data_IF_488062587352
#
_entry.id   IF_488062587352
#
_cell.length_a   1.000
_cell.length_b   1.000
_cell.length_c   1.000
_cell.angle_alpha   90.00
_cell.angle_beta   90.00
_cell.angle_gamma   90.00
#
_symmetry.space_group_name_H-M   'P 1'
#
loop_
_entity.id
_entity.type
_entity.pdbx_description
1 polymer ?
#
# COMPACT_ATOMS: atom_id res chain seq x y z
N UNK A 1 17.55 40.97 20.14
CA UNK A 1 17.08 39.99 19.37
C UNK A 1 17.65 40.56 17.64
N UNK A 2 18.79 40.81 17.20
CA UNK A 2 19.14 41.50 15.92
C UNK A 2 20.27 40.89 15.51
N UNK A 3 21.11 40.03 16.14
CA UNK A 3 22.00 39.00 15.18
C UNK A 3 22.04 38.15 15.03
N UNK A 4 21.01 37.16 15.61
CA UNK A 4 20.88 36.12 13.91
C UNK A 4 20.79 35.95 13.06
N UNK A 5 20.27 37.07 12.82
CA UNK A 5 20.00 37.24 10.67
C UNK A 5 21.30 37.72 9.79
N UNK A 6 22.44 37.91 11.22
CA UNK A 6 23.34 39.18 10.52
C UNK A 6 24.26 37.75 10.65
N UNK A 7 24.29 36.72 11.39
CA UNK A 7 24.89 35.75 11.67
C UNK A 7 24.63 34.90 9.88
N UNK A 8 23.62 34.84 9.72
CA UNK A 8 23.18 33.34 8.84
C UNK A 8 23.47 34.36 7.52
N UNK A 9 23.39 35.72 7.62
CA UNK A 9 23.83 36.23 6.06
C UNK A 9 25.67 36.33 6.36
N UNK A 10 26.10 36.07 7.19
CA UNK A 10 27.81 35.90 7.45
C UNK A 10 28.14 34.71 6.75
N UNK A 11 27.40 33.54 7.70
CA UNK A 11 27.57 32.19 7.21
C UNK A 11 27.51 31.91 5.78
N UNK A 12 26.30 32.73 4.83
CA UNK A 12 26.31 32.00 3.70
C UNK A 12 27.32 33.10 2.80
N UNK A 13 27.85 34.47 3.16
CA UNK A 13 28.83 35.04 2.47
C UNK A 13 29.98 34.34 2.82
N UNK A 14 30.38 33.23 3.88
CA UNK A 14 31.69 32.99 4.65
C UNK A 14 31.69 31.66 3.58
N UNK A 15 30.88 30.83 3.22
CA UNK A 15 30.42 29.64 2.99
C UNK A 15 30.77 29.94 1.23
N UNK A 16 30.30 30.85 0.60
CA UNK A 16 30.16 31.03 -0.92
C UNK A 16 31.62 31.98 -1.55
N UNK A 17 32.53 32.38 -0.09
CA UNK A 17 33.60 32.30 -0.27
C UNK A 17 34.83 31.57 -0.67
N UNK A 18 34.48 30.72 0.47
CA UNK A 18 35.14 29.35 0.40
C UNK A 18 35.05 28.80 -0.67
N UNK A 19 33.93 28.33 -1.41
CA UNK A 19 33.84 27.50 -2.46
C UNK A 19 34.32 28.53 -3.67
N UNK A 20 34.57 29.63 -3.65
CA UNK A 20 35.14 30.46 -4.97
C UNK A 20 36.78 30.39 -4.74
N UNK A 21 37.42 30.46 -3.26
CA UNK A 21 38.71 30.01 -3.19
C UNK A 21 39.15 28.97 -3.69
N UNK A 22 38.27 27.73 -3.23
CA UNK A 22 38.67 26.42 -3.72
C UNK A 22 38.76 26.14 -5.39
N UNK A 23 37.97 26.27 -5.73
CA UNK A 23 37.83 26.39 -7.09
C UNK A 23 38.67 27.24 -7.86
N UNK A 24 39.28 28.25 -7.13
CA UNK A 24 40.33 29.11 -7.82
C UNK A 24 41.74 28.63 -7.78
N UNK A 25 42.03 27.72 -6.65
CA UNK A 25 43.21 26.87 -6.44
C UNK A 25 43.46 25.74 -7.10
N UNK A 26 42.39 25.16 -8.22
CA UNK A 26 42.34 24.28 -8.78
C UNK A 26 42.84 24.37 -10.25
N UNK A 27 43.65 25.69 -10.40
CA UNK A 27 43.90 26.03 -11.49
C UNK A 27 45.36 26.69 -11.34
N UNK A 28 46.34 26.10 -11.84
CA UNK A 28 47.62 25.84 -11.91
C UNK A 28 48.40 25.41 -12.75
N UNK A 29 49.33 26.51 -13.79
CA UNK A 29 49.55 26.23 -14.75
C UNK A 29 51.08 25.73 -15.01
N UNK A 30 51.16 25.29 -16.19
CA UNK A 30 52.00 23.81 -17.05
C UNK A 30 53.52 23.84 -16.87
N UNK A 31 54.00 22.47 -16.96
CA UNK A 31 55.24 21.94 -17.74
C UNK A 31 55.40 20.81 -17.49
N UNK A 32 55.93 19.58 -18.67
CA UNK A 32 56.42 19.85 -19.92
C UNK A 32 56.42 19.19 -20.89
N UNK A 33 56.78 19.45 -22.31
CA UNK A 33 56.91 18.60 -23.45
C UNK A 33 56.13 17.66 -23.92
N UNK A 34 55.56 17.47 -25.15
CA UNK A 34 56.42 17.02 -26.94
C UNK A 34 55.71 16.97 -27.71
N UNK A 35 55.88 17.50 -28.89
CA UNK A 35 55.37 17.46 -30.26
C UNK A 35 53.61 17.34 -30.70
N UNK A 36 53.99 18.36 -31.75
CA UNK A 36 52.98 18.53 -32.99
C UNK A 36 52.29 17.30 -34.26
N UNK A 37 51.30 17.59 -35.15
CA UNK A 37 50.75 19.03 -35.64
C UNK A 37 49.25 18.69 -35.78
N UNK A 38 48.83 20.53 -36.07
CA UNK A 38 47.88 20.45 -36.41
C UNK A 38 46.59 19.85 -37.44
N UNK A 39 45.64 19.33 -37.06
CA UNK A 39 44.44 20.02 -38.16
C UNK A 39 43.42 21.57 -37.56
N UNK A 40 43.72 22.12 -38.05
CA UNK A 40 42.85 23.60 -37.54
C UNK A 40 41.35 23.51 -38.02
N UNK A 41 40.87 23.05 -37.08
CA UNK A 41 38.71 23.33 -37.45
C UNK A 41 38.66 24.34 -36.73
N UNK A 42 38.72 25.77 -36.94
CA UNK A 42 38.02 26.92 -36.46
C UNK A 42 36.40 26.36 -36.65
N UNK A 43 35.94 26.17 -35.17
CA UNK A 43 34.36 26.22 -34.91
C UNK A 43 34.58 27.36 -33.63
N UNK A 44 33.94 28.45 -34.50
CA UNK A 44 34.18 29.94 -33.24
C UNK A 44 32.74 29.50 -32.38
N UNK A 45 33.87 28.57 -30.94
CA UNK A 45 32.84 28.41 -29.55
C UNK A 45 32.36 30.43 -29.07
N UNK A 46 32.17 31.23 -29.54
CA UNK A 46 31.31 32.52 -29.12
C UNK A 46 30.99 31.88 -26.90
N UNK A 47 31.48 32.57 -26.36
CA UNK A 47 31.27 31.99 -24.90
C UNK A 47 29.64 32.44 -24.82
N UNK A 48 28.81 32.03 -24.82
CA UNK A 48 27.18 32.79 -24.29
C UNK A 48 27.82 33.13 -22.80
N UNK A 49 28.15 34.47 -22.62
CA UNK A 49 27.87 34.76 -21.81
C UNK A 49 26.54 35.71 -21.59
N UNK A 50 25.88 34.61 -21.00
CA UNK A 50 24.10 34.62 -20.32
C UNK A 50 24.77 35.16 -19.01
N UNK A 51 24.65 36.55 -18.60
CA UNK A 51 25.01 36.94 -16.95
C UNK A 51 24.68 36.16 -16.51
N UNK A 52 25.32 35.64 -15.28
CA UNK A 52 25.18 34.97 -14.39
C UNK A 52 24.27 36.14 -13.30
N UNK A 53 22.94 35.46 -12.85
CA UNK A 53 22.07 36.24 -11.88
C UNK A 53 23.39 36.51 -10.94
N UNK A 54 23.12 37.64 -10.70
CA UNK A 54 24.06 38.21 -9.15
C UNK A 54 23.49 37.99 -7.98
N UNK A 55 24.25 37.46 -6.87
CA UNK A 55 23.28 37.21 -5.82
C UNK A 55 22.27 38.08 -4.87
N UNK A 56 22.86 39.30 -5.16
CA UNK A 56 22.28 40.89 -5.17
C UNK A 56 21.00 40.78 -5.62
N UNK A 57 20.48 40.19 -7.11
CA UNK A 57 19.51 39.97 -7.60
C UNK A 57 18.53 38.96 -6.97
N UNK A 58 18.93 37.98 -6.60
CA UNK A 58 18.37 36.53 -6.14
C UNK A 58 17.90 37.80 -4.57
N UNK A 59 18.81 38.00 -4.04
CA UNK A 59 17.83 38.67 -2.14
C UNK A 59 17.09 39.52 -2.51
N UNK A 60 17.19 40.40 -3.88
CA UNK A 60 15.69 41.09 -4.17
C UNK A 60 14.96 40.62 -4.66
N UNK A 61 14.37 39.68 -5.49
CA UNK A 61 13.81 38.85 -5.83
C UNK A 61 13.16 38.05 -4.77
N UNK A 62 14.33 37.29 -3.54
CA UNK A 62 13.24 37.04 -2.63
C UNK A 62 12.89 38.12 -1.40
N UNK A 63 13.34 39.11 -1.56
CA UNK A 63 12.83 40.36 -0.50
C UNK A 63 11.59 41.04 -1.50
N UNK A 64 11.51 40.90 -2.72
CA UNK A 64 10.52 41.69 -3.62
C UNK A 64 9.28 40.83 -3.30
N UNK A 65 9.19 39.56 -3.19
CA UNK A 65 8.27 38.50 -2.95
C UNK A 65 7.67 38.34 -4.24
N UNK A 66 8.80 38.28 -5.26
CA UNK A 66 8.24 37.55 -6.60
C UNK A 66 8.68 36.09 -6.88
N UNK A 67 8.06 34.99 -6.76
CA UNK A 67 8.74 34.00 -7.23
C UNK A 67 8.98 33.22 -8.71
N UNK A 68 8.03 34.26 -9.49
CA UNK A 68 8.62 34.37 -11.09
C UNK A 68 9.55 34.72 -11.55
N UNK A 69 10.55 35.94 -11.28
CA UNK A 69 11.39 36.30 -10.84
C UNK A 69 12.50 35.42 -10.28
N UNK A 70 12.13 35.03 -9.12
CA UNK A 70 13.10 34.02 -8.44
C UNK A 70 13.60 32.88 -9.23
N UNK A 71 12.32 32.31 -9.91
CA UNK A 71 12.44 30.42 -11.15
C UNK A 71 13.21 31.26 -12.07
N UNK A 72 13.08 32.09 -12.67
CA UNK A 72 13.86 32.99 -13.62
C UNK A 72 15.22 33.23 -13.15
N UNK A 73 15.53 34.07 -12.46
CA UNK A 73 16.97 34.18 -11.78
C UNK A 73 17.86 32.62 -12.03
N UNK A 74 16.69 31.90 -10.78
CA UNK A 74 17.64 30.57 -10.86
C UNK A 74 17.86 29.70 -11.92
N UNK A 75 17.20 29.53 -12.59
CA UNK A 75 17.36 28.93 -13.91
C UNK A 75 18.44 29.44 -14.79
N UNK A 76 18.18 31.26 -14.93
CA UNK A 76 19.48 31.23 -15.48
C UNK A 76 20.72 31.16 -15.12
N UNK A 77 20.89 31.30 -14.12
CA UNK A 77 22.22 30.50 -13.29
C UNK A 77 22.63 29.55 -13.05
N UNK A 78 21.58 28.17 -14.02
CA UNK A 78 21.82 26.93 -13.81
C UNK A 78 21.90 26.07 -12.78
N UNK A 79 21.48 26.10 -11.79
CA UNK A 79 20.98 25.51 -10.54
C UNK A 79 19.62 24.32 -11.23
N UNK A 80 20.10 23.04 -10.54
CA UNK A 80 19.57 22.10 -10.80
C UNK A 80 17.63 22.15 -10.59
N UNK A 81 16.35 21.80 -11.47
CA UNK A 81 15.66 22.24 -11.44
C UNK A 81 15.06 21.79 -10.28
N UNK A 82 15.67 20.81 -9.24
CA UNK A 82 15.00 19.82 -8.31
C UNK A 82 15.66 21.31 -6.99
N UNK A 83 16.92 21.94 -7.18
CA UNK A 83 17.08 22.85 -6.05
C UNK A 83 15.91 24.43 -6.37
N UNK A 84 15.76 24.35 -7.72
CA UNK A 84 14.84 25.79 -8.14
C UNK A 84 13.53 25.64 -7.33
N UNK A 85 13.03 24.19 -7.92
CA UNK A 85 11.93 24.23 -7.14
C UNK A 85 11.46 24.13 -5.96
N UNK A 86 12.77 23.71 -4.68
CA UNK A 86 12.81 23.48 -3.43
C UNK A 86 12.90 25.13 -3.04
N UNK A 87 13.75 25.82 -3.41
CA UNK A 87 13.83 27.40 -3.44
C UNK A 87 12.65 28.54 -3.62
N UNK A 88 11.99 28.53 -5.00
CA UNK A 88 10.87 29.03 -5.21
C UNK A 88 9.83 28.27 -4.50
N UNK A 89 9.56 27.10 -4.68
CA UNK A 89 8.53 26.54 -3.56
C UNK A 89 8.29 27.14 -2.12
N UNK A 90 9.80 26.99 -1.45
CA UNK A 90 9.93 27.76 -0.20
C UNK A 90 9.81 29.35 0.02
N UNK A 91 9.79 30.01 -1.07
CA UNK A 91 9.07 31.36 -1.19
C UNK A 91 7.69 31.42 -1.53
N UNK A 92 7.11 30.32 -2.51
CA UNK A 92 6.02 30.55 -2.26
C UNK A 92 5.43 30.26 -1.13
N UNK A 93 5.49 29.04 -0.32
CA UNK A 93 4.80 28.55 1.07
C UNK A 93 5.22 29.85 1.92
N UNK A 94 6.53 30.74 2.18
CA UNK A 94 6.96 31.75 3.02
C UNK A 94 5.60 32.79 3.10
N UNK A 95 4.77 33.04 1.75
CA UNK A 95 3.89 34.25 1.73
C UNK A 95 2.74 33.85 2.60
N UNK A 96 2.28 32.51 2.77
CA UNK A 96 1.01 31.38 3.32
C UNK A 96 1.46 31.56 4.91
N UNK A 97 2.39 31.49 5.11
CA UNK A 97 2.77 31.02 6.28
C UNK A 97 2.67 31.77 7.82
N UNK A 98 2.32 33.28 7.55
CA UNK A 98 2.06 33.50 8.55
C UNK A 98 0.38 34.00 8.83
N UNK A 99 -0.11 34.02 8.16
CA UNK A 99 -1.44 33.64 7.63
C UNK A 99 -2.07 32.22 7.89
N UNK A 100 -1.21 31.24 7.68
CA UNK A 100 -1.54 30.07 8.45
C UNK A 100 -1.02 29.91 9.79
N UNK A 101 -0.08 30.72 10.02
CA UNK A 101 0.26 30.22 11.44
C UNK A 101 -0.49 31.26 12.59
N UNK A 102 -1.67 32.35 11.66
CA UNK A 102 -2.25 33.14 12.86
C UNK A 102 -3.62 31.85 13.01
N UNK A 103 -4.21 31.06 11.89
CA UNK A 103 -5.17 30.16 12.07
C UNK A 103 -4.45 29.18 13.42
N UNK A 104 -3.52 28.85 13.39
CA UNK A 104 -2.87 27.99 14.18
C UNK A 104 -3.82 28.55 15.63
N UNK A 105 -4.33 26.87 16.32
CA UNK A 105 -4.46 27.47 17.94
C UNK A 105 -3.33 27.63 18.69
N UNK A 106 -3.07 28.52 19.60
CA UNK A 106 -2.16 29.05 20.39
C UNK A 106 -1.64 27.65 21.39
N UNK A 107 -0.28 27.24 21.60
CA UNK A 107 -0.39 26.43 22.62
C UNK A 107 -0.54 27.23 23.82
N UNK A 108 -1.69 26.66 25.05
CA UNK A 108 -1.85 27.09 26.48
C UNK A 108 -0.74 26.85 26.96
N UNK A 109 0.04 28.02 27.43
CA UNK A 109 1.49 28.11 28.13
C UNK A 109 1.10 27.42 29.24
N UNK A 110 -0.20 27.35 30.33
CA UNK A 110 -0.67 26.71 31.72
C UNK A 110 -0.84 25.38 31.63
N UNK A 111 -0.65 24.74 30.10
CA UNK A 111 -1.01 23.01 29.90
C UNK A 111 0.21 22.24 30.10
N UNK A 112 -0.17 21.28 31.01
CA UNK A 112 1.29 20.12 31.69
C UNK A 112 1.30 19.68 30.48
N UNK A 113 2.91 19.66 30.14
CA UNK A 113 3.68 18.78 29.01
C UNK A 113 2.94 17.27 29.10
N UNK A 114 2.57 17.02 29.43
CA UNK A 114 1.94 15.49 30.05
C UNK A 114 0.41 15.46 29.01
N UNK A 115 -0.43 16.64 29.04
CA UNK A 115 -1.53 16.76 28.75
C UNK A 115 -1.55 17.42 26.93
N UNK A 116 -0.65 17.64 26.73
CA UNK A 116 0.13 17.87 24.96
C UNK A 116 -0.76 17.21 23.96
N UNK A 117 -1.96 17.92 23.21
CA UNK A 117 -2.79 17.54 22.12
C UNK A 117 -1.94 18.21 20.79
N UNK A 118 -0.67 18.33 21.32
CA UNK A 118 0.08 18.44 19.46
C UNK A 118 -0.21 17.45 18.37
N UNK A 119 -0.76 16.32 19.15
CA UNK A 119 -1.40 15.89 17.54
C UNK A 119 -2.78 15.93 16.89
N UNK A 120 -3.50 16.58 17.85
CA UNK A 120 -4.74 17.53 17.36
C UNK A 120 -4.89 18.90 17.08
N UNK A 121 -3.95 19.27 16.08
CA UNK A 121 -3.51 19.99 15.46
C UNK A 121 -5.14 20.78 14.79
N UNK A 122 -5.75 19.16 13.75
CA UNK A 122 -7.04 20.24 13.51
C UNK A 122 -8.29 20.07 14.37
N UNK A 123 -8.11 19.10 15.29
CA UNK A 123 -9.60 19.09 16.62
C UNK A 123 -9.28 20.53 17.27
N UNK A 124 -8.55 20.88 17.40
CA UNK A 124 -8.18 22.29 18.19
C UNK A 124 -8.69 23.80 17.35
N UNK A 125 -9.15 23.75 16.55
CA UNK A 125 -9.47 24.60 15.20
C UNK A 125 -10.89 24.85 15.49
N UNK A 126 -11.56 26.19 15.14
CA UNK A 126 -12.93 25.97 14.73
C UNK A 126 -13.28 25.91 13.10
N UNK A 127 -14.31 25.25 12.67
CA UNK A 127 -14.99 25.36 11.45
C UNK A 127 -14.23 25.86 10.51
N UNK A 128 -14.21 27.48 10.75
CA UNK A 128 -14.07 28.43 9.69
C UNK A 128 -12.38 28.17 9.80
N UNK A 129 -11.69 27.78 10.96
CA UNK A 129 -10.00 28.01 10.78
C UNK A 129 -9.41 26.93 9.83
N UNK A 130 -10.36 25.90 10.06
CA UNK A 130 -10.20 24.68 8.82
C UNK A 130 -10.07 25.14 7.72
N UNK A 131 -11.52 25.83 7.52
CA UNK A 131 -12.33 25.93 6.36
C UNK A 131 -10.78 26.92 5.44
N UNK A 132 -10.50 27.96 6.27
CA UNK A 132 -9.71 28.86 5.53
C UNK A 132 -7.93 28.58 5.56
N UNK A 133 -8.20 27.20 6.58
CA UNK A 133 -6.48 26.77 6.56
C UNK A 133 -6.68 26.18 5.02
N UNK A 134 -7.56 25.50 4.80
CA UNK A 134 -7.67 24.39 3.51
C UNK A 134 -7.57 25.50 2.26
N UNK A 135 -7.96 26.99 2.38
CA UNK A 135 -8.13 27.68 1.37
C UNK A 135 -6.82 28.19 1.09
N UNK A 136 -6.37 28.64 2.00
CA UNK A 136 -4.53 29.09 1.98
C UNK A 136 -3.50 27.74 1.40
N UNK A 137 -3.86 26.62 1.82
CA UNK A 137 -3.60 25.21 1.07
C UNK A 137 -3.53 24.99 -0.57
N UNK A 138 -4.42 25.41 -0.48
CA UNK A 138 -5.28 25.30 -1.85
C UNK A 138 -4.99 26.37 -2.68
N UNK A 139 -4.78 27.53 -2.29
CA UNK A 139 -4.05 28.93 -3.23
C UNK A 139 -2.32 28.76 -3.24
N UNK A 140 -1.67 28.15 -2.31
CA UNK A 140 -0.46 27.83 -2.34
C UNK A 140 -0.18 26.85 -2.78
N UNK A 141 -0.63 25.67 -3.49
CA UNK A 141 -0.77 24.78 -4.70
C UNK A 141 -0.78 25.30 -5.63
N UNK A 142 -1.73 26.01 -5.93
CA UNK A 142 -2.39 26.76 -7.38
C UNK A 142 -1.39 27.41 -7.53
N UNK A 143 -0.88 28.32 -6.74
CA UNK A 143 0.30 29.71 -7.18
C UNK A 143 1.48 28.61 -7.39
N UNK A 144 1.91 27.32 -6.72
CA UNK A 144 3.23 26.72 -6.63
C UNK A 144 3.62 26.38 -8.13
N UNK A 145 1.99 25.15 -8.70
CA UNK A 145 1.76 25.07 -9.98
C UNK A 145 1.85 25.91 -11.26
N UNK A 146 1.39 27.42 -10.73
CA UNK A 146 1.36 28.05 -11.84
C UNK A 146 2.16 28.62 -12.04
N UNK A 147 3.80 28.53 -11.17
CA UNK A 147 4.78 28.96 -11.04
C UNK A 147 6.11 27.97 -11.46
N UNK A 148 5.87 26.73 -10.64
CA UNK A 148 6.74 25.94 -11.25
C UNK A 148 6.44 24.35 -12.37
N UNK A 149 5.13 24.60 -12.61
CA UNK A 149 4.88 23.59 -13.10
C UNK A 149 4.16 22.30 -11.85
N UNK A 150 3.83 21.35 -12.55
CA UNK A 150 3.53 20.36 -11.68
C UNK A 150 4.60 19.86 -11.29
N UNK A 151 4.37 19.40 -10.10
CA UNK A 151 5.47 18.44 -8.79
C UNK A 151 5.38 17.52 -9.41
N UNK A 152 6.22 16.81 -9.47
CA UNK A 152 6.78 14.86 -9.95
C UNK A 152 6.54 14.11 -8.72
N UNK A 153 7.13 14.88 -7.60
CA UNK A 153 7.44 14.00 -6.34
C UNK A 153 6.67 14.69 -5.26
N UNK A 154 5.86 15.80 -5.37
CA UNK A 154 4.44 15.63 -4.57
C UNK A 154 3.85 14.53 -4.32
N UNK A 155 3.77 13.19 -3.33
CA UNK A 155 3.32 12.61 -2.54
C UNK A 155 1.70 12.51 -3.03
N UNK A 156 0.77 13.53 -2.80
CA UNK A 156 -0.25 13.79 -2.76
C UNK A 156 -1.47 14.14 -4.14
N UNK A 157 -0.49 15.33 -5.04
CA UNK A 157 -1.07 15.91 -5.91
C UNK A 157 -0.40 15.89 -7.54
N UNK A 158 0.89 14.90 -7.13
CA UNK A 158 2.00 15.43 -8.49
C UNK A 158 1.97 13.78 -9.21
N UNK A 159 1.83 12.62 -8.46
CA UNK A 159 1.47 11.45 -9.89
C UNK A 159 1.09 11.75 -10.47
N UNK A 160 0.66 11.72 -11.55
CA UNK A 160 -0.30 11.38 -13.02
C UNK A 160 -0.67 9.91 -12.22
N UNK A 161 -1.77 9.78 -11.43
CA UNK A 161 -2.28 8.12 -10.95
C UNK A 161 -2.39 7.47 -12.41
N UNK A 162 -1.64 6.48 -12.85
CA UNK A 162 -1.21 5.79 -13.97
C UNK A 162 -2.71 5.05 -14.84
N UNK A 163 -3.54 4.89 -13.30
CA UNK A 163 -4.87 4.43 -13.13
C UNK A 163 -5.77 4.90 -14.31
N UNK A 164 -5.29 6.39 -13.97
CA UNK A 164 -6.56 7.82 -14.67
C UNK A 164 -5.64 8.00 -15.85
N UNK A 165 -4.71 6.89 -16.95
CA UNK A 165 -4.31 7.04 -17.90
C UNK A 165 -4.76 6.86 -19.06
N UNK A 166 -6.37 6.41 -19.25
CA UNK A 166 -7.54 5.94 -20.18
C UNK A 166 -8.06 7.65 -20.41
N UNK A 167 -8.05 8.49 -19.37
CA UNK A 167 -8.87 9.70 -19.82
C UNK A 167 -8.02 10.55 -20.13
N UNK A 168 -8.61 11.75 -21.38
CA UNK A 168 -7.69 13.31 -21.67
C UNK A 168 -7.20 13.84 -20.34
N UNK A 169 -6.31 14.85 -20.48
CA UNK A 169 -5.54 15.53 -20.01
C UNK A 169 -6.70 16.45 -18.99
N UNK A 170 -7.77 16.98 -19.86
CA UNK A 170 -8.89 18.22 -19.38
C UNK A 170 -9.42 17.21 -18.31
N UNK A 171 -10.15 15.77 -18.81
CA UNK A 171 -10.89 15.13 -17.79
C UNK A 171 -10.01 14.35 -16.31
N UNK A 172 -8.84 14.80 -16.66
CA UNK A 172 -8.06 14.00 -15.57
C UNK A 172 -8.11 15.02 -14.39
N UNK A 173 -8.17 16.66 -14.99
CA UNK A 173 -8.20 17.37 -14.11
C UNK A 173 -9.57 17.51 -13.81
N UNK A 174 -10.49 17.79 -14.25
CA UNK A 174 -11.78 17.63 -13.52
C UNK A 174 -12.10 16.61 -12.18
N UNK A 175 -11.62 15.36 -12.97
CA UNK A 175 -11.73 14.24 -11.88
C UNK A 175 -10.91 14.85 -10.60
N UNK A 176 -9.46 15.46 -11.09
CA UNK A 176 -8.94 15.69 -9.32
C UNK A 176 -9.34 16.66 -8.96
N UNK A 177 -10.25 17.16 -9.42
CA UNK A 177 -10.98 18.69 -8.57
C UNK A 177 -12.22 18.67 -8.20
N UNK A 178 -12.97 17.38 -8.76
CA UNK A 178 -14.59 16.80 -8.11
C UNK A 178 -14.06 16.04 -6.56
N UNK A 179 -13.03 14.54 -7.31
CA UNK A 179 -12.99 13.98 -6.27
C UNK A 179 -12.22 14.79 -4.13
N UNK A 180 -11.32 15.74 -5.14
CA UNK A 180 -10.53 16.54 -3.77
C UNK A 180 -11.87 17.43 -2.92
N UNK A 181 -12.78 18.09 -3.56
CA UNK A 181 -14.07 18.63 -3.50
C UNK A 181 -14.59 17.72 -2.22
N UNK A 182 -14.82 16.97 -2.91
CA UNK A 182 -15.65 16.03 -2.38
C UNK A 182 -14.95 15.11 -0.47
N UNK A 183 -13.71 15.24 -1.00
CA UNK A 183 -12.71 14.73 0.13
C UNK A 183 -12.97 15.39 0.89
N UNK A 184 -13.05 16.75 0.82
CA UNK A 184 -12.80 18.45 1.33
C UNK A 184 -14.21 18.26 2.20
N UNK A 185 -15.13 17.73 1.68
CA UNK A 185 -16.87 17.80 2.59
C UNK A 185 -16.71 16.89 3.34
N UNK A 186 -16.37 15.52 3.10
CA UNK A 186 -16.61 14.38 3.74
C UNK A 186 -15.85 14.74 4.83
N UNK A 187 -13.84 15.14 5.16
CA UNK A 187 -13.13 15.83 6.15
C UNK A 187 -14.06 16.65 6.75
N UNK A 188 -14.34 17.49 6.67
CA UNK A 188 -15.12 18.54 7.24
C UNK A 188 -16.18 17.98 8.02
N UNK A 189 -17.54 17.11 7.69
CA UNK A 189 -17.92 16.21 8.19
C UNK A 189 -17.52 14.82 9.59
N UNK A 190 -16.26 14.72 8.92
CA UNK A 190 -15.86 13.94 9.88
C UNK A 190 -14.70 14.17 10.88
N UNK A 191 -14.35 15.83 10.89
CA UNK A 191 -14.03 16.33 11.84
C UNK A 191 -15.04 17.02 12.82
N UNK A 192 -16.41 17.23 12.53
CA UNK A 192 -17.18 17.71 13.30
C UNK A 192 -17.95 16.72 13.86
N UNK A 193 -17.37 15.57 13.98
CA UNK A 193 -18.11 14.66 14.62
C UNK A 193 -17.26 14.43 15.90
N UNK A 194 -15.90 15.01 15.84
CA UNK A 194 -15.27 15.10 16.98
C UNK A 194 -15.43 13.97 17.93
N UNK A 195 -15.53 12.77 17.17
CA UNK A 195 -15.01 11.23 18.06
C UNK A 195 -16.60 10.88 18.43
N UNK A 196 -17.76 11.26 18.05
CA UNK A 196 -19.25 11.09 18.22
C UNK A 196 -19.58 11.45 17.11
N UNK A 197 -20.32 10.06 16.31
CA UNK A 197 -20.92 10.13 15.07
C UNK A 197 -22.51 10.24 15.33
N UNK A 198 -22.85 11.01 15.18
CA UNK A 198 -24.71 11.18 15.13
C UNK A 198 -25.10 10.08 13.26
N UNK A 199 -26.30 9.67 13.64
CA UNK A 199 -26.97 9.61 12.54
C UNK A 199 -26.88 10.56 11.13
N UNK A 200 -27.17 11.87 11.61
CA UNK A 200 -27.33 12.92 10.72
C UNK A 200 -26.06 13.19 9.60
N UNK A 201 -24.85 12.27 10.31
CA UNK A 201 -23.70 13.12 9.91
C UNK A 201 -23.25 11.59 9.08
N UNK A 202 -23.85 10.43 9.57
CA UNK A 202 -23.48 9.04 8.22
C UNK A 202 -24.28 9.49 7.07
N UNK A 203 -25.97 10.02 7.43
CA UNK A 203 -26.49 10.53 6.19
C UNK A 203 -25.97 11.39 4.93
N UNK A 204 -25.27 12.56 5.56
CA UNK A 204 -24.21 13.22 5.33
C UNK A 204 -23.40 12.72 4.06
N UNK A 205 -22.67 12.12 5.32
CA UNK A 205 -21.94 11.36 4.32
C UNK A 205 -21.99 10.39 3.05
N UNK A 206 -23.15 9.81 3.36
CA UNK A 206 -24.16 9.32 2.14
C UNK A 206 -23.97 9.54 0.99
N UNK A 207 -24.92 11.22 1.35
CA UNK A 207 -25.34 11.78 0.63
C UNK A 207 -23.93 12.45 -0.50
N UNK A 208 -23.51 13.15 0.11
CA UNK A 208 -21.90 13.38 -0.42
C UNK A 208 -21.00 12.32 -1.32
N UNK A 209 -21.17 11.55 -0.75
CA UNK A 209 -21.03 9.58 -1.62
C UNK A 209 -21.90 9.65 -3.17
N UNK A 210 -22.91 10.01 -2.96
CA UNK A 210 -23.66 9.56 -3.74
C UNK A 210 -23.94 10.71 -5.24
N UNK A 211 -23.64 12.09 -4.75
CA UNK A 211 -23.25 13.21 -5.46
C UNK A 211 -22.03 13.28 -5.78
N UNK A 212 -20.98 13.09 -5.27
CA UNK A 212 -20.18 12.39 -5.84
C UNK A 212 -19.92 11.38 -7.06
N UNK A 213 -20.37 10.45 -7.30
CA UNK A 213 -20.96 9.29 -7.91
C UNK A 213 -21.84 10.62 -9.25
N UNK A 214 -22.50 11.20 -9.20
CA UNK A 214 -23.45 11.65 -10.06
C UNK A 214 -22.72 12.70 -11.04
N UNK A 215 -22.05 13.44 -9.98
CA UNK A 215 -20.72 14.40 -10.64
C UNK A 215 -19.76 13.93 -12.04
N UNK A 216 -19.30 12.74 -11.11
CA UNK A 216 -18.32 12.11 -11.48
C UNK A 216 -19.23 11.69 -13.35
N UNK A 217 -20.03 10.97 -12.94
CA UNK A 217 -21.40 10.20 -14.12
C UNK A 217 -21.16 11.25 -15.02
N UNK A 218 -21.08 12.49 -15.26
CA UNK A 218 -21.39 13.75 -16.09
C UNK A 218 -20.79 14.25 -17.05
N UNK A 219 -18.68 13.94 -16.10
CA UNK A 219 -18.11 14.48 -17.00
C UNK A 219 -17.10 13.24 -17.63
N UNK A 220 -18.01 11.78 -16.83
CA UNK A 220 -16.74 10.43 -17.27
C UNK A 220 -18.54 9.68 -18.41
N UNK A 221 -18.07 9.24 -19.78
CA UNK A 221 -18.75 8.31 -20.78
C UNK A 221 -19.22 7.50 -20.00
N UNK A 222 -20.30 6.18 -20.24
CA UNK A 222 -20.48 5.13 -19.51
C UNK A 222 -19.41 4.40 -19.62
N UNK A 223 -18.36 3.98 -20.47
CA UNK A 223 -17.48 3.51 -20.86
C UNK A 223 -16.36 3.55 -20.17
N UNK A 224 -15.99 5.04 -20.30
CA UNK A 224 -14.96 5.80 -19.38
C UNK A 224 -15.03 5.12 -17.99
N UNK A 225 -16.67 5.32 -16.94
CA UNK A 225 -17.30 5.31 -15.86
C UNK A 225 -16.81 3.68 -15.74
N UNK A 226 -17.03 2.84 -16.63
CA UNK A 226 -16.84 1.04 -16.67
C UNK A 226 -15.39 1.10 -16.13
N UNK A 227 -14.53 1.69 -16.89
CA UNK A 227 -13.09 1.45 -16.81
C UNK A 227 -12.33 2.24 -15.58
N UNK A 228 -13.10 3.14 -15.09
CA UNK A 228 -13.05 3.81 -13.50
C UNK A 228 -13.22 2.64 -12.97
N UNK A 229 -14.62 2.60 -12.43
CA UNK A 229 -14.43 1.52 -11.71
C UNK A 229 -13.79 0.04 -11.53
N UNK A 230 -13.43 -0.14 -12.80
CA UNK A 230 -12.76 -1.52 -13.31
C UNK A 230 -11.15 -1.11 -11.97
N UNK A 231 -10.61 0.16 -12.20
CA UNK A 231 -9.51 0.64 -11.65
C UNK A 231 -9.45 1.23 -10.04
N UNK A 232 -10.42 1.93 -9.69
CA UNK A 232 -10.70 2.65 -8.83
C UNK A 232 -11.44 2.80 -7.99
N UNK A 233 -12.55 1.69 -7.87
CA UNK A 233 -13.58 1.47 -7.21
C UNK A 233 -13.04 0.46 -5.76
N UNK A 234 -13.72 0.47 -4.67
CA UNK A 234 -13.43 -0.32 -3.67
C UNK A 234 -13.10 -1.51 -3.84
N UNK A 235 -13.91 -2.84 -4.31
CA UNK A 235 -13.51 -3.42 -5.26
C UNK A 235 -12.45 -3.90 -6.14
N UNK A 236 -12.28 -2.67 -6.50
CA UNK A 236 -10.84 -2.90 -7.38
C UNK A 236 -9.47 -2.35 -6.24
N UNK A 237 -9.89 -1.92 -5.12
CA UNK A 237 -8.35 -1.70 -4.54
C UNK A 237 -8.31 -3.35 -3.81
N UNK A 238 -8.99 -3.63 -3.59
CA UNK A 238 -9.39 -4.80 -2.63
C UNK A 238 -8.73 -6.47 -3.85
N UNK A 239 -9.50 -5.91 -4.88
CA UNK A 239 -9.01 -7.17 -5.91
C UNK A 239 -7.49 -7.34 -6.55
N UNK A 240 -7.21 -5.94 -6.25
CA UNK A 240 -5.73 -5.50 -7.13
C UNK A 240 -5.04 -6.33 -6.11
N UNK A 241 -4.84 -6.56 -4.80
CA UNK A 241 -4.05 -6.84 -3.31
C UNK A 241 -3.95 -8.34 -4.32
N UNK A 242 -4.95 -8.81 -3.94
CA UNK A 242 -5.07 -10.36 -4.27
C UNK A 242 -4.27 -10.98 -5.45
N UNK A 243 -5.14 -9.95 -6.79
CA UNK A 243 -4.79 -10.36 -8.08
C UNK A 243 -2.98 -10.19 -8.06
N UNK A 244 -2.29 -8.97 -7.34
CA UNK A 244 -0.81 -9.13 -7.32
C UNK A 244 -0.37 -10.78 -7.01
N UNK A 245 -0.72 -10.86 -6.00
CA UNK A 245 -0.53 -12.47 -5.24
C UNK A 245 -0.53 -13.79 -6.08
N UNK A 246 -1.52 -13.58 -6.89
CA UNK A 246 -2.00 -14.98 -7.01
C UNK A 246 -1.51 -14.57 -9.02
N UNK A 247 -0.87 -13.39 -9.20
CA UNK A 247 -0.21 -12.96 -10.48
C UNK A 247 -1.44 -13.78 -11.72
N UNK A 248 -2.71 -12.88 -11.62
CA UNK A 248 -3.58 -13.13 -12.57
C UNK A 248 -3.66 -12.52 -13.60
N UNK A 249 -3.86 -12.43 -14.65
CA UNK A 249 -4.11 -12.23 -15.83
C UNK A 249 -5.28 -10.80 -16.09
N UNK A 250 -4.94 -10.25 -16.57
CA UNK A 250 -5.97 -8.53 -17.09
C UNK A 250 -7.36 -9.53 -17.23
N UNK A 251 -7.57 -10.84 -18.17
CA UNK A 251 -9.15 -11.28 -18.19
C UNK A 251 -9.56 -11.58 -17.06
N UNK A 252 -8.55 -12.41 -16.04
CA UNK A 252 -8.86 -13.36 -14.90
C UNK A 252 -9.47 -12.12 -13.85
N UNK A 253 -8.55 -11.15 -13.86
CA UNK A 253 -8.76 -9.44 -13.42
C UNK A 253 -10.36 -9.21 -13.59
N UNK A 254 -10.72 -9.00 -14.81
CA UNK A 254 -12.28 -8.59 -15.33
C UNK A 254 -13.15 -9.25 -14.84
N UNK A 255 -13.10 -10.69 -14.96
CA UNK A 255 -14.08 -11.85 -14.87
C UNK A 255 -14.35 -11.93 -13.14
N UNK A 256 -13.31 -11.78 -12.33
CA UNK A 256 -13.66 -11.34 -10.92
C UNK A 256 -13.94 -10.60 -10.44
N UNK A 257 -13.28 -9.45 -10.82
CA UNK A 257 -14.16 -7.86 -11.10
C UNK A 257 -15.26 -8.26 -10.95
N UNK A 258 -15.98 -8.57 -12.08
CA UNK A 258 -17.48 -8.73 -12.98
C UNK A 258 -18.23 -8.86 -11.32
N UNK A 259 -17.70 -10.53 -10.68
CA UNK A 259 -18.52 -11.29 -9.91
C UNK A 259 -18.37 -10.84 -8.33
N UNK A 260 -17.55 -10.05 -8.09
CA UNK A 260 -17.02 -9.77 -7.04
C UNK A 260 -17.70 -8.04 -6.62
N UNK A 261 -18.18 -7.43 -7.80
CA UNK A 261 -18.42 -6.19 -7.80
C UNK A 261 -20.31 -6.86 -7.44
N UNK A 262 -20.72 -7.36 -8.22
CA UNK A 262 -22.34 -7.77 -8.02
C UNK A 262 -22.03 -8.43 -6.82
N UNK A 263 -21.10 -9.11 -6.09
CA UNK A 263 -21.58 -9.67 -4.62
C UNK A 263 -21.38 -8.22 -3.72
N UNK A 264 -20.13 -7.04 -3.76
CA UNK A 264 -20.20 -6.10 -3.04
C UNK A 264 -21.40 -5.35 -3.41
N UNK A 265 -22.07 -5.11 -4.30
CA UNK A 265 -23.41 -4.04 -4.80
C UNK A 265 -24.64 -4.25 -3.95
N UNK A 266 -24.57 -5.71 -3.94
CA UNK A 266 -25.92 -6.53 -3.20
C UNK A 266 -25.50 -6.49 -1.55
N UNK A 267 -24.54 -6.22 -0.92
CA UNK A 267 -24.37 -5.92 0.32
C UNK A 267 -24.35 -4.74 1.30
N UNK A 268 -25.12 -4.67 1.89
CA UNK A 268 -25.19 -3.54 2.89
C UNK A 268 -23.92 -2.98 3.08
N UNK A 269 -23.78 -1.47 2.82
CA UNK A 269 -22.91 -0.82 3.13
C UNK A 269 -23.03 -0.08 4.46
N UNK A 270 -22.33 0.49 5.11
CA UNK A 270 -21.63 1.75 5.97
C UNK A 270 -22.03 3.05 5.00
N UNK A 271 -22.18 4.27 5.79
CA UNK A 271 -22.21 5.73 5.11
C UNK A 271 -20.99 6.18 4.28
N UNK A 272 -19.25 5.09 4.39
CA UNK A 272 -18.58 5.37 3.76
C UNK A 272 -17.98 3.85 2.69
N UNK A 273 -19.53 3.43 2.46
CA UNK A 273 -19.31 2.51 1.57
C UNK A 273 -18.66 0.91 1.77
N UNK A 274 -18.01 0.76 2.95
CA UNK A 274 -17.54 -0.53 3.25
C UNK A 274 -18.74 -1.26 4.19
N UNK A 275 -18.22 -2.81 3.99
CA UNK A 275 -19.48 -3.77 3.94
C UNK A 275 -19.95 -4.01 5.19
N UNK A 276 -21.01 -3.57 6.04
CA UNK A 276 -21.84 -3.62 7.23
C UNK A 276 -21.56 -4.74 7.77
N UNK A 277 -21.28 -4.75 9.49
CA UNK A 277 -21.50 -6.15 9.72
C UNK A 277 -23.08 -6.96 10.28
N UNK A 278 -23.35 -8.15 9.45
CA UNK A 278 -24.83 -8.64 9.72
C UNK A 278 -25.24 -8.49 11.20
N UNK A 279 -26.33 -7.74 10.82
CA UNK A 279 -26.98 -7.65 12.53
C UNK A 279 -28.19 -8.55 13.14
N UNK A 280 -28.21 -9.27 11.83
CA UNK A 280 -29.29 -10.34 12.50
C UNK A 280 -29.05 -12.08 12.24
N UNK A 281 -29.37 -12.95 12.33
CA UNK A 281 -28.52 -14.46 12.51
C UNK A 281 -29.00 -14.61 10.66
N UNK A 282 -30.34 -14.48 10.25
CA UNK A 282 -30.93 -14.86 8.67
C UNK A 282 -30.19 -13.68 7.51
N UNK A 283 -29.30 -12.42 8.20
CA UNK A 283 -28.56 -11.98 7.45
C UNK A 283 -26.96 -12.30 7.47
N UNK A 284 -26.45 -12.87 8.47
CA UNK A 284 -25.66 -13.52 8.11
C UNK A 284 -25.94 -14.61 7.67
N UNK A 285 -26.89 -15.89 7.40
CA UNK A 285 -27.47 -17.09 6.59
C UNK A 285 -26.93 -16.53 5.01
N UNK A 286 -27.67 -15.58 4.81
CA UNK A 286 -27.39 -14.35 3.72
C UNK A 286 -26.43 -14.35 2.78
N UNK A 287 -25.55 -13.86 3.55
CA UNK A 287 -24.18 -13.38 3.25
C UNK A 287 -23.68 -14.66 3.16
N UNK A 288 -23.36 -15.56 3.99
CA UNK A 288 -22.44 -16.74 3.90
C UNK A 288 -22.67 -17.81 2.72
N UNK A 289 -24.66 -17.91 2.10
CA UNK A 289 -25.16 -18.17 0.95
C UNK A 289 -24.47 -17.59 -0.27
N UNK A 290 -24.68 -16.35 -0.38
CA UNK A 290 -23.73 -14.99 -1.33
C UNK A 290 -22.40 -15.34 -1.44
N UNK A 291 -21.52 -15.45 -0.47
CA UNK A 291 -19.82 -15.76 -0.52
C UNK A 291 -19.64 -17.51 -1.15
N UNK A 292 -20.36 -18.49 -0.70
CA UNK A 292 -20.63 -19.45 -1.24
C UNK A 292 -20.66 -19.35 -2.89
N UNK A 293 -22.17 -18.59 -3.21
CA UNK A 293 -22.34 -18.26 -4.91
C UNK A 293 -21.27 -17.80 -5.45
N UNK A 294 -20.87 -17.07 -4.79
CA UNK A 294 -19.35 -15.94 -5.14
C UNK A 294 -18.45 -16.79 -5.39
N UNK A 295 -18.12 -17.91 -4.37
CA UNK A 295 -16.84 -18.60 -4.56
C UNK A 295 -16.99 -19.79 -5.77
N UNK A 296 -17.92 -20.25 -5.47
CA UNK A 296 -18.73 -21.68 -6.95
C UNK A 296 -18.67 -20.45 -8.55
N UNK A 297 -18.88 -19.26 -8.45
CA UNK A 297 -19.00 -18.81 -9.55
C UNK A 297 -17.38 -18.05 -9.91
N UNK A 298 -16.60 -17.87 -9.11
CA UNK A 298 -15.44 -17.72 -9.28
C UNK A 298 -14.31 -18.59 -9.81
N UNK A 299 -14.86 -19.85 -9.09
CA UNK A 299 -14.27 -21.33 -9.70
C UNK A 299 -14.70 -21.78 -11.05
N UNK A 300 -16.08 -21.68 -11.39
CA UNK A 300 -15.87 -21.84 -12.67
C UNK A 300 -15.63 -21.14 -13.64
N UNK A 301 -15.40 -19.43 -13.10
CA UNK A 301 -14.47 -19.28 -14.05
C UNK A 301 -13.33 -19.15 -14.74
N UNK A 302 -12.64 -19.56 -13.57
CA UNK A 302 -11.22 -19.56 -13.87
C UNK A 302 -10.76 -21.64 -13.97
N UNK A 303 -11.29 -22.42 -13.34
CA UNK A 303 -11.44 -23.33 -13.52
C UNK A 303 -10.55 -24.27 -12.58
N UNK A 304 -10.00 -25.61 -12.20
CA UNK A 304 -10.19 -26.34 -11.15
C UNK A 304 -8.49 -25.93 -10.46
N UNK A 305 -7.80 -26.09 -11.24
CA UNK A 305 -6.30 -26.13 -11.30
C UNK A 305 -6.09 -24.57 -11.19
N UNK A 306 -6.36 -23.34 -11.72
CA UNK A 306 -6.53 -22.29 -11.52
C UNK A 306 -6.91 -21.68 -10.18
N UNK A 307 -8.22 -21.88 -10.32
CA UNK A 307 -8.74 -21.80 -8.77
C UNK A 307 -8.11 -22.29 -7.17
N UNK A 308 -7.54 -23.15 -8.14
CA UNK A 308 -6.31 -23.93 -6.48
C UNK A 308 -5.30 -22.86 -6.42
N UNK A 309 -4.85 -22.21 -7.47
CA UNK A 309 -3.41 -21.44 -7.26
C UNK A 309 -4.02 -20.03 -7.09
N UNK A 310 -5.58 -19.65 -7.11
CA UNK A 310 -6.09 -18.20 -6.65
C UNK A 310 -6.52 -18.51 -5.25
N UNK A 311 -6.87 -19.53 -4.42
CA UNK A 311 -6.94 -19.84 -3.26
C UNK A 311 -5.70 -19.68 -2.47
N UNK A 312 -4.75 -20.42 -2.92
CA UNK A 312 -3.29 -21.04 -2.24
C UNK A 312 -2.61 -19.56 -2.29
N UNK A 313 -2.42 -18.72 -3.31
CA UNK A 313 -2.21 -17.08 -2.88
C UNK A 313 -2.53 -16.01 -2.00
N UNK A 314 -3.48 -16.28 -1.62
CA UNK A 314 -4.30 -16.03 -0.53
C UNK A 314 -4.03 -16.85 0.72
N UNK A 315 -3.26 -17.92 1.30
CA UNK A 315 -3.28 -18.13 2.13
C UNK A 315 -1.55 -17.18 2.56
N UNK A 316 -1.95 -17.33 4.32
CA UNK A 316 -0.55 -16.98 4.40
C UNK A 316 0.52 -17.50 4.62
N UNK A 317 0.93 -19.12 4.92
CA UNK A 317 1.60 -19.43 5.31
C UNK A 317 2.38 -20.04 3.50
N UNK A 318 1.55 -19.82 2.19
CA UNK A 318 2.20 -19.91 0.87
C UNK A 318 2.62 -18.47 1.38
N UNK A 319 2.11 -17.55 1.21
CA UNK A 319 2.69 -15.99 0.97
C UNK A 319 4.02 -16.33 1.68
N UNK A 320 4.07 -16.32 2.68
CA UNK A 320 5.28 -16.41 3.67
C UNK A 320 6.62 -17.79 2.82
N UNK A 321 6.36 -18.34 2.10
CA UNK A 321 7.33 -19.09 1.18
C UNK A 321 7.61 -18.78 -0.29
N UNK A 322 6.66 -18.17 -0.71
CA UNK A 322 6.71 -17.22 -1.98
C UNK A 322 7.80 -16.19 -1.45
N UNK A 323 7.78 -15.62 -0.15
CA UNK A 323 8.70 -14.47 -0.36
C UNK A 323 10.22 -15.21 0.28
N UNK A 324 10.35 -16.47 1.14
CA UNK A 324 11.31 -17.00 1.23
C UNK A 324 12.30 -17.54 0.09
N UNK A 325 11.39 -18.15 -1.08
CA UNK A 325 12.01 -18.50 -2.01
C UNK A 325 12.48 -17.28 -2.86
N UNK A 326 11.66 -16.29 -3.16
CA UNK A 326 12.00 -15.42 -3.80
C UNK A 326 13.44 -14.12 -3.26
N UNK A 327 13.19 -13.96 -1.93
CA UNK A 327 14.66 -13.93 -1.32
C UNK A 327 15.88 -14.93 -1.15
N UNK A 328 16.01 -16.26 -1.34
CA UNK A 328 17.39 -17.19 -1.59
C UNK A 328 17.20 -17.26 -2.61
N UNK A 329 16.74 -16.86 -3.75
CA UNK A 329 16.37 -16.88 -5.05
C UNK A 329 16.20 -18.69 -5.46
N UNK A 330 15.61 -19.36 -5.02
CA UNK A 330 15.02 -20.65 -5.07
C UNK A 330 14.30 -20.38 -6.87
N UNK A 331 14.24 -21.98 -6.46
CA UNK A 331 13.16 -22.14 -8.04
C UNK A 331 11.90 -21.72 -7.16
N UNK A 332 11.32 -21.25 -8.38
CA UNK A 332 9.56 -20.39 -8.44
C UNK A 332 8.58 -21.58 -7.65
N UNK A 333 8.96 -23.19 -8.44
CA UNK A 333 8.16 -24.42 -7.99
C UNK A 333 8.33 -24.72 -6.35
N UNK A 334 9.32 -24.33 -5.52
CA UNK A 334 9.40 -24.67 -4.44
C UNK A 334 9.00 -24.42 -3.62
N UNK A 335 8.20 -22.72 -3.12
CA UNK A 335 6.92 -22.69 -2.92
C UNK A 335 5.89 -23.82 -2.64
N UNK A 336 5.78 -24.18 -3.66
CA UNK A 336 4.27 -25.03 -4.10
C UNK A 336 4.40 -26.14 -3.75
N UNK A 337 5.69 -26.90 -3.77
CA UNK A 337 6.06 -28.10 -3.53
C UNK A 337 6.27 -27.97 -1.96
N UNK A 338 7.15 -27.41 -1.23
CA UNK A 338 6.86 -27.28 -0.33
C UNK A 338 5.55 -27.19 0.40
N UNK A 339 4.48 -26.03 0.13
CA UNK A 339 3.16 -26.05 0.38
C UNK A 339 2.19 -27.29 0.90
N UNK A 340 2.53 -28.36 -0.56
CA UNK A 340 1.53 -29.50 -1.38
C UNK A 340 1.58 -30.43 -0.15
N UNK A 341 3.08 -30.50 0.75
CA UNK A 341 3.51 -31.30 1.96
C UNK A 341 1.93 -31.76 2.70
N UNK A 342 1.77 -30.31 2.90
CA UNK A 342 0.21 -30.47 4.32
C UNK A 342 -1.00 -31.48 3.51
N UNK A 343 -1.22 -31.63 2.32
CA UNK A 343 -1.92 -32.08 1.34
C UNK A 343 -1.23 -33.95 1.92
N UNK A 344 -0.37 -34.35 1.28
CA UNK A 344 0.39 -35.77 1.04
C UNK A 344 0.53 -36.07 2.83
N UNK A 345 0.29 -35.16 3.96
CA UNK A 345 1.03 -35.01 5.54
C UNK A 345 -0.95 -35.56 5.73
N UNK A 346 -1.65 -34.95 5.41
CA UNK A 346 -3.08 -35.32 5.83
C UNK A 346 -3.35 -36.65 5.37
N UNK A 347 -3.57 -36.72 3.86
CA UNK A 347 -3.57 -38.46 3.74
C UNK A 347 -2.69 -39.22 4.13
N UNK A 348 -1.79 -39.49 4.53
CA UNK A 348 -0.99 -40.56 5.31
C UNK A 348 -0.98 -40.37 6.85
N UNK A 349 -1.16 -39.13 7.48
CA UNK A 349 -2.00 -39.18 8.69
C UNK A 349 -3.48 -40.03 9.29
N UNK A 350 -4.14 -39.95 8.03
CA UNK A 350 -5.70 -40.71 7.48
C UNK A 350 -5.12 -41.92 7.41
N UNK A 351 -4.14 -42.22 6.52
CA UNK A 351 -3.76 -43.71 7.00
C UNK A 351 -3.51 -44.54 7.23
N UNK A 352 -2.49 -43.70 8.73
CA UNK A 352 -1.94 -44.76 9.55
C UNK A 352 -3.20 -44.35 10.82
N UNK A 353 -3.89 -43.88 10.95
CA UNK A 353 -5.45 -43.80 11.90
C UNK A 353 -6.37 -45.20 12.05
N UNK A 354 -6.47 -45.10 10.25
CA UNK A 354 -7.24 -46.01 9.82
C UNK A 354 -6.86 -47.27 9.64
N UNK A 355 -5.22 -47.54 9.39
CA UNK A 355 -4.80 -49.13 9.81
C UNK A 355 -4.63 -49.69 10.87
N UNK A 356 -5.72 -50.26 11.31
CA UNK A 356 -6.05 -51.64 12.09
C UNK A 356 -5.10 -52.71 12.57
N UNK A 357 -4.17 -53.04 11.44
CA UNK A 357 -2.63 -53.66 11.37
C UNK A 357 -2.18 -53.07 12.83
N UNK A 358 -2.16 -51.82 13.13
CA UNK A 358 -0.80 -51.05 13.97
C UNK A 358 -1.34 -50.87 15.18
N UNK A 359 -0.50 -51.31 16.53
CA UNK A 359 -0.73 -51.22 17.56
C UNK A 359 -0.93 -49.62 17.90
N UNK A 360 -1.05 -49.52 19.02
CA UNK A 360 -0.92 -47.81 19.43
C UNK A 360 0.08 -47.13 19.80
N UNK A 361 1.51 -47.95 19.89
CA UNK A 361 2.65 -47.56 20.02
C UNK A 361 3.45 -47.78 18.62
N UNK A 362 3.05 -48.47 17.90
CA UNK A 362 3.21 -48.42 16.74
C UNK A 362 2.84 -47.34 15.49
N UNK A 363 1.62 -46.97 15.60
CA UNK A 363 0.49 -45.97 15.34
C UNK A 363 1.31 -44.48 15.82
N UNK A 364 1.50 -44.50 16.87
CA UNK A 364 2.39 -43.40 17.32
C UNK A 364 4.15 -43.09 17.10
N UNK A 365 5.05 -43.81 16.89
CA UNK A 365 5.79 -44.08 15.91
C UNK A 365 5.96 -43.66 14.69
N UNK A 366 4.30 -44.19 13.72
CA UNK A 366 4.22 -44.02 12.49
C UNK A 366 3.88 -42.06 12.04
N UNK A 367 3.23 -41.84 13.41
CA UNK A 367 3.02 -40.24 13.30
C UNK A 367 4.21 -39.36 13.30
N UNK A 368 5.34 -40.23 14.51
CA UNK A 368 6.48 -39.07 14.96
C UNK A 368 7.50 -39.22 13.54
N UNK A 369 7.42 -40.93 13.32
CA UNK A 369 8.35 -40.91 11.88
C UNK A 369 7.64 -39.93 10.53
N UNK A 370 6.20 -39.88 10.39
CA UNK A 370 5.82 -38.71 9.15
C UNK A 370 6.09 -37.75 9.41
N UNK A 371 6.02 -36.54 10.93
CA UNK A 371 6.28 -35.32 11.22
C UNK A 371 7.86 -35.23 10.89
N UNK A 372 8.85 -36.44 11.14
CA UNK A 372 10.37 -36.52 11.22
C UNK A 372 10.85 -36.69 9.29
N UNK A 373 10.24 -36.89 8.76
CA UNK A 373 10.33 -36.91 7.23
C UNK A 373 10.24 -35.75 6.38
N UNK A 374 8.64 -35.22 6.76
CA UNK A 374 8.17 -34.01 6.62
C UNK A 374 8.95 -32.91 6.95
N UNK A 375 9.79 -32.63 8.47
CA UNK A 375 10.54 -31.56 8.54
C UNK A 375 12.22 -31.99 7.16
N UNK A 376 12.53 -32.88 7.35
CA UNK A 376 13.86 -33.35 6.72
C UNK A 376 13.85 -33.04 4.85
N UNK A 377 12.33 -33.31 4.61
CA UNK A 377 11.66 -32.81 2.79
C UNK A 377 12.30 -30.91 2.73
N UNK A 378 11.07 -30.53 4.19
CA UNK A 378 11.02 -28.78 4.10
C UNK A 378 12.79 -28.37 4.20
N UNK A 379 13.44 -29.03 5.10
CA UNK A 379 15.06 -29.17 5.55
C UNK A 379 15.78 -28.63 3.96
N UNK A 380 15.49 -29.85 3.60
CA UNK A 380 15.96 -30.08 1.87
C UNK A 380 15.47 -29.40 0.71
N UNK A 381 14.24 -28.98 0.50
CA UNK A 381 13.58 -27.75 -0.24
C UNK A 381 14.14 -26.52 -0.08
N UNK A 382 13.88 -25.79 1.84
CA UNK A 382 14.12 -24.43 1.39
C UNK A 382 15.68 -24.00 2.32
N UNK A 383 16.19 -25.44 2.68
CA UNK A 383 17.40 -24.71 3.43
C UNK A 383 17.23 -24.41 4.64
N UNK A 384 18.70 -25.07 5.89
CA UNK A 384 17.99 -25.17 6.70
C UNK A 384 17.90 -23.44 7.54
N UNK A 385 17.85 -22.55 7.24
CA UNK A 385 17.77 -21.06 7.50
C UNK A 385 15.71 -21.13 7.05
N UNK A 386 15.65 -21.04 6.36
CA UNK A 386 14.29 -20.62 5.76
C UNK A 386 13.36 -22.26 6.15
N UNK A 387 13.87 -22.88 6.47
CA UNK A 387 13.07 -24.42 7.07
C UNK A 387 13.09 -23.82 8.50
N UNK A 388 14.12 -23.25 9.11
CA UNK A 388 13.65 -23.24 10.54
C UNK A 388 12.89 -22.24 11.17
N UNK A 389 12.71 -21.25 10.14
CA UNK A 389 11.91 -20.38 10.30
C UNK A 389 10.14 -20.42 9.94
N UNK A 390 10.26 -21.09 8.85
CA UNK A 390 9.16 -21.57 8.22
C UNK A 390 8.39 -22.98 9.16
N UNK A 391 9.00 -23.93 9.59
CA UNK A 391 8.56 -24.99 10.50
C UNK A 391 7.97 -24.47 11.85
N UNK A 392 8.80 -23.06 11.72
CA UNK A 392 8.29 -22.76 13.63
C UNK A 392 6.93 -21.80 13.33
N UNK A 393 6.58 -21.23 12.34
CA UNK A 393 5.32 -20.37 12.04
C UNK A 393 4.25 -20.84 10.62
N UNK A 394 4.58 -21.58 9.83
CA UNK A 394 4.00 -21.94 8.47
C UNK A 394 3.15 -23.41 8.75
N UNK A 395 4.01 -24.43 10.28
CA UNK A 395 4.18 -25.96 10.03
C UNK A 395 3.25 -26.02 11.15
N UNK A 396 3.27 -25.37 12.29
CA UNK A 396 2.34 -25.83 13.63
C UNK A 396 1.72 -27.13 13.68
N UNK A 397 1.02 -27.27 12.34
CA UNK A 397 -0.14 -28.23 12.63
C UNK A 397 0.78 -29.78 12.32
N UNK A 398 2.19 -29.61 12.27
CA UNK A 398 3.47 -30.91 12.32
C UNK A 398 3.58 -31.54 13.60
N UNK A 399 3.35 -30.99 14.40
CA UNK A 399 3.38 -30.46 16.07
C UNK A 399 2.01 -32.08 16.51
N UNK A 400 1.22 -31.34 15.60
CA UNK A 400 0.05 -32.32 16.17
C UNK A 400 -0.10 -33.60 15.04
N UNK A 401 0.47 -33.63 14.31
CA UNK A 401 0.91 -35.06 13.34
C UNK A 401 2.12 -35.75 14.52
N UNK A 402 3.21 -35.41 14.99
CA UNK A 402 3.49 -36.15 15.72
C UNK A 402 3.20 -36.20 17.17
N UNK A 403 2.15 -35.56 17.64
CA UNK A 403 1.43 -36.20 18.79
C UNK A 403 0.61 -37.36 18.64
N UNK A 404 0.12 -38.05 17.12
CA UNK A 404 -0.75 -38.55 16.82
C UNK A 404 -2.07 -38.06 16.32
N UNK A 405 -2.33 -36.85 15.95
CA UNK A 405 -3.33 -36.66 15.06
C UNK A 405 -3.48 -36.61 13.79
N UNK A 406 -4.89 -36.78 13.30
CA UNK A 406 -5.06 -36.39 12.44
C UNK A 406 -5.55 -35.34 11.53
N UNK A 407 -4.70 -34.43 10.53
CA UNK A 407 -4.94 -33.36 10.29
C UNK A 407 -5.93 -33.35 8.68
N UNK A 408 -6.51 -32.23 8.54
CA UNK A 408 -7.43 -31.77 7.56
C UNK A 408 -7.17 -30.44 7.54
N UNK A 409 -7.28 -30.37 6.25
CA UNK A 409 -7.52 -28.48 5.41
C UNK A 409 -8.86 -28.69 4.62
N UNK A 410 -9.22 -26.98 4.79
CA UNK A 410 -10.58 -26.84 4.10
C UNK A 410 -10.14 -26.60 3.18
N UNK A 411 -10.66 -26.30 2.01
CA UNK A 411 -10.82 -25.68 0.74
C UNK A 411 -10.10 -24.74 0.01
N UNK A 412 -10.45 -23.95 1.02
CA UNK A 412 -10.22 -22.33 1.51
C UNK A 412 -8.27 -22.71 2.09
N UNK A 413 -7.74 -23.52 1.88
CA UNK A 413 -6.06 -24.41 2.33
C UNK A 413 -5.97 -23.53 3.78
N UNK A 414 -7.00 -23.40 4.98
CA UNK A 414 -6.97 -22.82 6.26
C UNK A 414 -6.68 -24.48 7.04
N UNK A 415 -6.62 -24.97 8.37
CA UNK A 415 -6.48 -26.43 8.96
C UNK A 415 -7.63 -25.95 9.72
N UNK A 416 -8.58 -27.23 8.90
CA UNK A 416 -10.23 -27.33 9.03
C UNK A 416 -10.08 -27.80 10.70
N UNK A 417 -9.50 -29.07 11.03
CA UNK A 417 -9.35 -29.57 12.41
C UNK A 417 -8.20 -30.46 12.56
N UNK A 418 -7.89 -30.81 13.84
CA UNK A 418 -7.04 -32.05 14.13
C UNK A 418 -8.11 -32.92 15.24
N UNK A 419 -7.75 -34.42 14.96
CA UNK A 419 -8.60 -35.16 15.73
C UNK A 419 -7.60 -36.44 16.52
N UNK A 420 -7.73 -36.84 17.04
CA UNK A 420 -6.76 -38.49 17.84
C UNK A 420 -6.79 -39.59 16.87
N UNK A 421 -5.61 -40.13 15.86
CA UNK A 421 -5.38 -40.86 15.31
C UNK A 421 -5.62 -41.98 15.97
N UNK A 422 -5.16 -41.79 17.40
CA UNK A 422 -4.48 -43.09 18.52
C UNK A 422 -5.95 -44.09 18.83
N UNK A 423 -6.99 -44.14 17.99
CA UNK A 423 -7.82 -45.28 18.50
C UNK A 423 -7.65 -46.80 18.50
N UNK A 424 -7.73 -47.18 19.76
CA UNK A 424 -8.23 -48.67 19.62
C UNK A 424 -8.77 -49.22 18.55
N UNK A 425 -8.62 -50.87 18.12
CA UNK A 425 -9.15 -51.07 17.18
C UNK A 425 -10.34 -51.92 17.79
N UNK A 426 -11.79 -51.17 17.40
CA UNK A 426 -13.13 -51.68 17.57
C UNK A 426 -13.30 -53.34 17.68
N UNK A 427 -13.19 -53.58 19.09
CA UNK A 427 -13.80 -55.17 19.39
C UNK A 427 -14.79 -55.52 18.19
N UNK A 428 -14.63 -56.19 17.09
CA UNK A 428 -16.61 -57.14 16.96
C UNK A 428 -16.74 -57.39 18.01
N UNK A 429 -17.62 -56.91 18.20
CA UNK A 429 -18.85 -57.97 19.28
C UNK A 429 -19.19 -59.07 18.37
N UNK A 430 -18.74 -60.04 18.79
CA UNK A 430 -19.34 -61.78 18.78
C UNK A 430 -20.59 -61.41 19.17
N UNK A 431 -21.64 -61.23 18.07
CA UNK A 431 -23.02 -62.06 18.79
C UNK A 431 -23.27 -63.02 20.35
N UNK A 432 -23.70 -62.72 21.53
CA UNK A 432 -23.93 -63.88 22.35
C UNK A 432 -24.78 -64.99 21.96
N UNK A 433 -24.67 -66.25 21.76
CA UNK A 433 -25.09 -67.48 21.72
C UNK A 433 -26.07 -67.24 22.86
N UNK A 434 -27.65 -68.11 21.98
CA UNK A 434 -28.89 -68.09 22.46
C UNK A 434 -28.74 -69.06 23.70
N UNK A 435 -29.16 -68.19 24.87
CA UNK A 435 -29.90 -68.98 26.34
C UNK A 435 -30.79 -69.85 26.08
N UNK A 436 -30.19 -71.40 26.13
CA UNK A 436 -31.13 -72.49 26.37
C UNK A 436 -31.94 -72.23 27.79
N UNK A 437 -32.81 -72.22 28.03
CA UNK A 437 -33.63 -72.25 29.26
C UNK A 437 -33.86 -73.43 29.73
N UNK A 438 -33.48 -73.97 30.82
CA UNK A 438 -34.29 -75.21 31.81
C UNK A 438 -35.84 -75.06 31.90
#
# INVERSE_FOLDING_TARGET
MKALPLLLVASLVANAAFVTVTLRRTASPDETTTSSPSHSATTGIKPSTKPAASSTDIVSALKANDPEALRDLLRSAGLPDETVRTMVGTAIWGRYRDRMKALQPKPDPEKPWWKNDQNNWYGNMSREQRSEMRRLQREANDESTRVLGPNKDNYGYGWQDTRLSFLPEEKRKDYQEIEQDYQDLIQEVQQDMQGFTLPSDTEKIRFLKEEQKRDLAAILTPAELADYELRMSNTAQQLRWKMTKFDGSEDEYRKIFSLQKTFDDSQQTDAYGNPSNPQSPEEWKKRQESEKLLTEQIKASLGPERYADYVRSQNYEYQQLTSATKRLSLPPETAKQVYNLRDTVSVESQRIADNESLGMEQKKQAFADLATRTREQVRSSLGAEAAEVYLKSGMTWLNNVEQGQVITFSENGQQQSSKSGLSTPKKKTTPSPPATKP
#
